data_IF_607078455201
#
_entry.id   IF_607078455201
#
_cell.length_a   1.000
_cell.length_b   1.000
_cell.length_c   1.000
_cell.angle_alpha   90.00
_cell.angle_beta   90.00
_cell.angle_gamma   90.00
#
_symmetry.space_group_name_H-M   'P 1'
#
loop_
_entity.id
_entity.type
_entity.pdbx_description
1 polymer ?
#
# COMPACT_ATOMS: atom_id res chain seq x y z
N UNK A 1 -16.27 -12.18 30.87
CA UNK A 1 -16.88 -11.42 29.33
C UNK A 1 -16.56 -10.04 29.67
N UNK A 2 -16.67 -9.15 30.42
CA UNK A 2 -15.92 -7.91 30.46
C UNK A 2 -15.06 -7.75 29.09
N UNK A 3 -13.81 -8.42 29.37
CA UNK A 3 -12.42 -8.71 28.47
C UNK A 3 -12.33 -9.10 27.27
N UNK A 4 -13.44 -10.31 27.01
CA UNK A 4 -13.63 -10.43 25.53
C UNK A 4 -14.49 -9.10 24.60
N UNK A 5 -13.43 -8.91 23.59
CA UNK A 5 -13.59 -7.99 22.34
C UNK A 5 -14.05 -8.81 21.00
N UNK A 6 -15.24 -8.62 20.37
CA UNK A 6 -15.59 -9.05 19.11
C UNK A 6 -15.41 -8.28 17.63
N UNK A 7 -15.06 -8.27 16.85
CA UNK A 7 -15.37 -7.87 15.81
C UNK A 7 -15.80 -8.92 14.08
N UNK A 8 -16.71 -8.62 13.06
CA UNK A 8 -16.74 -8.96 11.87
C UNK A 8 -16.29 -9.22 11.57
N UNK A 9 -16.01 -10.92 10.28
CA UNK A 9 -15.12 -10.41 8.99
C UNK A 9 -15.93 -11.43 8.61
N UNK A 10 -15.89 -10.62 6.82
CA UNK A 10 -16.51 -11.05 6.14
C UNK A 10 -16.32 -12.69 5.42
N UNK A 11 -16.98 -13.63 5.03
CA UNK A 11 -16.80 -14.65 4.90
C UNK A 11 -16.72 -15.21 3.02
N UNK A 12 -17.15 -14.09 2.10
CA UNK A 12 -16.37 -14.56 1.10
C UNK A 12 -17.89 -15.36 0.30
N UNK A 13 -17.88 -16.17 -0.61
CA UNK A 13 -18.55 -17.12 -0.77
C UNK A 13 -18.18 -18.39 -1.88
N UNK A 14 -18.29 -19.45 -1.56
CA UNK A 14 -17.71 -20.73 -1.54
C UNK A 14 -18.76 -21.59 -1.82
N UNK A 15 -19.75 -21.27 -3.10
CA UNK A 15 -20.49 -22.08 -3.92
C UNK A 15 -21.65 -22.57 -3.64
N UNK A 16 -22.62 -21.52 -2.36
CA UNK A 16 -23.67 -21.92 -2.05
C UNK A 16 -24.51 -21.12 -3.44
N UNK A 17 -25.59 -21.58 -2.95
CA UNK A 17 -26.66 -21.36 -4.63
C UNK A 17 -27.63 -20.01 -3.77
N UNK A 18 -27.90 -19.44 -2.59
CA UNK A 18 -28.60 -18.73 -2.17
C UNK A 18 -27.70 -17.96 -1.19
N UNK A 19 -27.18 -16.91 -0.65
CA UNK A 19 -26.82 -15.74 -0.25
C UNK A 19 -27.22 -15.00 0.38
N UNK A 20 -26.76 -15.03 1.79
CA UNK A 20 -27.43 -13.74 2.54
C UNK A 20 -26.63 -12.61 3.23
N UNK A 21 -27.04 -11.40 3.53
CA UNK A 21 -25.48 -10.96 4.14
C UNK A 21 -25.39 -10.99 5.64
N UNK A 22 -24.91 -12.11 5.33
CA UNK A 22 -24.09 -12.71 6.34
C UNK A 22 -22.66 -12.80 7.04
N UNK A 23 -21.98 -12.33 8.30
CA UNK A 23 -20.46 -12.11 8.37
C UNK A 23 -20.13 -13.06 9.88
N UNK A 24 -18.91 -13.62 9.88
CA UNK A 24 -18.44 -13.94 11.03
C UNK A 24 -18.37 -13.57 11.98
N UNK A 25 -18.56 -13.28 13.75
CA UNK A 25 -17.62 -13.06 13.87
C UNK A 25 -16.62 -13.87 14.93
N UNK A 26 -15.34 -13.21 15.02
CA UNK A 26 -13.94 -13.80 15.61
C UNK A 26 -14.08 -13.02 17.15
N UNK A 27 -13.45 -13.58 18.26
CA UNK A 27 -13.95 -13.07 19.44
C UNK A 27 -11.91 -13.07 20.20
N UNK A 28 -11.78 -12.07 20.72
CA UNK A 28 -10.29 -11.84 21.70
C UNK A 28 -10.36 -11.88 22.92
N UNK A 29 -9.31 -12.17 23.58
CA UNK A 29 -9.36 -12.27 25.07
C UNK A 29 -8.19 -10.59 25.52
N UNK A 30 -9.02 -9.52 26.04
CA UNK A 30 -7.96 -8.73 26.15
C UNK A 30 -7.13 -8.56 27.56
N UNK A 31 -7.68 -9.61 28.22
CA UNK A 31 -7.01 -8.76 29.68
C UNK A 31 -5.90 -9.05 29.65
N UNK A 32 -4.55 -8.10 30.19
CA UNK A 32 -3.62 -7.87 30.42
C UNK A 32 -2.60 -7.17 29.54
N UNK A 33 -3.55 -6.88 28.26
CA UNK A 33 -2.77 -6.74 27.17
C UNK A 33 -3.74 -5.87 26.27
N UNK A 34 -3.34 -4.39 25.43
CA UNK A 34 -3.98 -4.06 24.48
C UNK A 34 -4.20 -4.74 23.27
N UNK A 35 -3.07 -5.67 23.14
CA UNK A 35 -2.84 -6.28 22.21
C UNK A 35 -3.82 -7.38 21.66
N UNK A 36 -5.35 -7.29 21.48
CA UNK A 36 -6.10 -8.34 21.54
C UNK A 36 -5.90 -9.22 20.08
N UNK A 37 -5.46 -9.02 19.33
CA UNK A 37 -5.07 -9.48 18.03
C UNK A 37 -4.26 -11.07 17.92
N UNK A 38 -3.42 -10.80 19.28
CA UNK A 38 -2.60 -12.06 19.54
C UNK A 38 -3.19 -13.44 20.48
N UNK A 39 -4.42 -12.76 20.67
CA UNK A 39 -5.35 -13.49 21.61
C UNK A 39 -6.76 -14.35 21.26
N UNK A 40 -6.55 -14.61 20.01
CA UNK A 40 -8.35 -14.64 19.86
C UNK A 40 -8.35 -15.99 20.17
N UNK A 41 -9.66 -16.48 20.52
CA UNK A 41 -10.89 -17.21 21.15
C UNK A 41 -11.24 -18.12 20.03
N UNK A 42 -10.62 -19.11 19.63
CA UNK A 42 -10.51 -19.89 18.62
C UNK A 42 -11.45 -21.30 18.64
N UNK A 43 -12.19 -22.26 17.53
CA UNK A 43 -12.94 -23.07 17.57
C UNK A 43 -14.19 -22.80 17.79
N UNK A 44 -14.77 -21.25 18.46
CA UNK A 44 -16.37 -20.96 17.97
C UNK A 44 -16.36 -20.74 16.82
N UNK A 45 -17.57 -21.23 16.10
CA UNK A 45 -18.11 -20.57 14.88
C UNK A 45 -19.58 -19.77 15.18
N UNK A 46 -19.13 -18.32 14.94
CA UNK A 46 -20.74 -17.50 14.97
C UNK A 46 -20.87 -16.35 13.77
N UNK A 47 -22.01 -17.24 13.28
CA UNK A 47 -22.60 -16.49 12.31
C UNK A 47 -23.47 -15.54 12.65
N UNK A 48 -24.03 -14.28 11.80
CA UNK A 48 -24.38 -13.16 11.79
C UNK A 48 -25.28 -12.41 11.11
N UNK A 49 -26.24 -13.24 10.73
CA UNK A 49 -27.37 -12.77 9.20
C UNK A 49 -27.05 -10.70 9.78
N UNK A 50 -27.11 -10.10 9.27
CA UNK A 50 -26.65 -8.48 9.18
C UNK A 50 -28.17 -8.10 8.55
N UNK A 51 -28.82 -8.72 7.70
CA UNK A 51 -29.95 -8.26 7.69
C UNK A 51 -31.12 -7.76 8.71
N UNK A 52 -31.26 -9.49 9.21
CA UNK A 52 -31.82 -9.57 10.75
C UNK A 52 -31.41 -9.59 11.81
N UNK A 53 -29.98 -8.70 11.98
CA UNK A 53 -29.45 -8.33 13.24
C UNK A 53 -29.21 -9.21 14.06
N UNK A 54 -29.38 -10.74 13.67
CA UNK A 54 -29.13 -11.86 14.85
C UNK A 54 -28.46 -13.25 14.67
N UNK A 55 -27.91 -13.73 15.03
CA UNK A 55 -26.98 -15.03 15.12
C UNK A 55 -27.81 -16.15 14.38
N UNK A 56 -27.39 -16.37 13.33
CA UNK A 56 -27.59 -17.25 12.67
C UNK A 56 -27.16 -18.60 12.74
N UNK A 57 -26.54 -18.93 13.11
CA UNK A 57 -25.24 -20.73 13.16
C UNK A 57 -24.30 -20.24 14.70
N UNK A 58 -24.07 -20.75 15.56
CA UNK A 58 -23.82 -20.83 16.76
C UNK A 58 -23.03 -22.39 16.72
N UNK A 59 -21.50 -22.89 16.97
CA UNK A 59 -20.83 -24.13 16.86
C UNK A 59 -20.07 -23.81 17.80
N UNK A 60 -19.92 -24.39 19.12
CA UNK A 60 -18.65 -24.42 20.07
C UNK A 60 -18.19 -25.63 19.56
N UNK A 61 -17.01 -25.87 19.19
CA UNK A 61 -16.14 -27.15 18.21
C UNK A 61 -15.30 -27.42 19.66
N UNK A 62 -14.12 -26.75 20.23
CA UNK A 62 -12.93 -27.40 20.62
C UNK A 62 -12.86 -26.62 21.63
N UNK A 63 -12.09 -26.89 23.17
CA UNK A 63 -11.14 -25.41 23.74
C UNK A 63 -10.10 -25.43 22.87
N UNK A 64 -9.79 -24.56 22.87
CA UNK A 64 -8.11 -23.92 22.57
C UNK A 64 -7.51 -23.65 23.22
N UNK A 65 -6.27 -23.84 23.11
CA UNK A 65 -5.26 -23.04 24.54
C UNK A 65 -5.48 -21.32 24.16
N UNK A 66 -4.91 -20.50 25.08
CA UNK A 66 -5.08 -19.14 24.92
C UNK A 66 -3.57 -18.65 24.75
N UNK A 67 -3.45 -17.86 24.01
CA UNK A 67 -1.83 -17.30 23.95
C UNK A 67 -1.95 -16.26 25.28
N UNK A 68 -0.41 -15.91 25.64
CA UNK A 68 -0.18 -15.30 26.83
C UNK A 68 0.01 -13.58 26.59
N UNK A 69 -0.59 -12.95 27.74
CA UNK A 69 -0.60 -11.69 27.27
C UNK A 69 1.23 -11.35 27.44
N UNK A 70 1.93 -11.55 27.90
CA UNK A 70 3.32 -11.24 28.50
C UNK A 70 3.77 -10.48 26.99
N UNK A 71 4.64 -9.89 26.93
CA UNK A 71 5.48 -9.73 25.45
C UNK A 71 4.87 -8.78 24.70
N UNK A 72 2.86 -8.99 24.67
CA UNK A 72 2.33 -8.51 23.78
C UNK A 72 2.12 -7.28 23.59
N UNK A 73 2.35 -6.13 24.61
CA UNK A 73 2.11 -4.59 24.37
C UNK A 73 3.20 -4.18 24.07
N UNK A 74 2.23 -2.98 22.98
CA UNK A 74 3.01 -2.11 22.00
C UNK A 74 2.93 -0.51 22.80
N UNK A 75 2.40 -0.23 24.08
CA UNK A 75 2.16 1.07 24.12
C UNK A 75 3.69 1.25 24.89
N UNK A 76 4.20 2.17 24.94
CA UNK A 76 5.51 2.69 25.49
C UNK A 76 4.85 2.88 26.54
N UNK A 77 3.71 3.52 27.07
CA UNK A 77 3.32 4.13 28.42
C UNK A 77 3.33 2.77 29.39
N UNK A 78 3.03 1.65 29.17
CA UNK A 78 3.20 0.49 29.72
C UNK A 78 4.55 -0.65 29.23
N UNK A 79 5.37 -0.12 28.58
CA UNK A 79 6.48 -0.92 28.63
C UNK A 79 7.08 -0.85 29.84
N UNK A 80 7.87 -2.08 30.15
CA UNK A 80 9.13 -1.98 31.28
C UNK A 80 10.08 -1.77 30.93
N UNK A 81 11.56 -0.93 31.32
CA UNK A 81 13.04 -1.02 30.99
C UNK A 81 13.34 -2.33 30.95
N UNK A 82 14.28 -2.77 29.87
CA UNK A 82 14.93 -1.80 29.07
C UNK A 82 14.29 -1.47 28.03
N UNK A 83 14.76 0.02 27.43
CA UNK A 83 14.23 0.17 26.38
C UNK A 83 15.39 0.50 25.48
N UNK A 84 15.40 0.16 24.32
CA UNK A 84 16.43 0.97 23.18
C UNK A 84 16.89 0.89 22.08
N UNK A 85 17.41 1.06 21.02
CA UNK A 85 18.35 2.01 21.48
C UNK A 85 18.26 3.37 21.28
N UNK A 86 18.74 4.28 22.72
CA UNK A 86 18.13 5.67 22.02
C UNK A 86 18.70 6.13 21.02
N UNK A 87 17.20 7.26 20.61
CA UNK A 87 17.51 7.81 18.95
C UNK A 87 17.73 9.33 19.42
N UNK A 88 18.74 10.06 18.87
CA UNK A 88 18.82 11.27 18.46
C UNK A 88 17.63 12.01 17.76
N UNK A 89 16.12 12.65 18.49
CA UNK A 89 15.39 13.45 16.96
C UNK A 89 15.98 14.84 16.91
N UNK A 90 15.76 14.92 15.38
CA UNK A 90 16.06 15.91 14.40
C UNK A 90 15.19 16.18 13.80
N UNK A 91 14.07 17.15 14.21
CA UNK A 91 13.07 17.88 13.38
C UNK A 91 13.88 19.20 12.68
N UNK A 92 13.37 18.92 11.49
CA UNK A 92 13.97 19.58 10.34
C UNK A 92 12.72 21.15 10.40
N UNK A 93 12.26 22.23 10.43
CA UNK A 93 11.60 23.02 9.97
C UNK A 93 11.93 23.53 9.00
N UNK A 94 11.41 23.83 8.09
CA UNK A 94 11.26 25.07 6.80
C UNK A 94 11.25 26.56 7.25
N UNK A 95 12.05 27.42 7.16
CA UNK A 95 12.02 28.51 7.68
C UNK A 95 10.86 29.33 6.80
N UNK A 96 10.61 29.39 5.92
CA UNK A 96 9.72 30.25 4.91
C UNK A 96 7.97 29.43 4.51
N UNK A 97 8.06 28.62 5.19
CA UNK A 97 6.56 27.37 5.38
C UNK A 97 7.18 26.33 4.27
N UNK A 98 6.00 25.58 3.90
CA UNK A 98 6.38 24.64 2.80
C UNK A 98 6.17 25.15 1.30
N UNK A 99 6.67 24.34 0.66
CA UNK A 99 7.41 24.82 -0.40
C UNK A 99 6.00 24.77 -1.90
N UNK A 100 5.12 24.21 -1.17
CA UNK A 100 4.00 23.95 -2.14
C UNK A 100 2.35 25.06 -1.41
N UNK A 101 1.28 24.79 -2.49
CA UNK A 101 0.85 25.44 -2.13
C UNK A 101 -0.61 24.50 -2.44
N UNK A 102 -1.29 24.93 -1.32
CA UNK A 102 -2.76 24.13 -1.74
C UNK A 102 -4.27 25.12 -1.89
N UNK A 103 -4.64 25.59 -3.10
CA UNK A 103 -5.81 26.16 -3.52
C UNK A 103 -6.84 25.38 -3.50
N UNK A 104 -7.92 25.39 -2.14
CA UNK A 104 -8.90 24.52 -2.45
C UNK A 104 -8.15 23.17 -1.99
N UNK A 105 -8.67 21.87 -2.90
CA UNK A 105 -8.05 20.73 -3.12
C UNK A 105 -6.98 20.32 -4.72
N UNK A 106 -6.61 21.87 -4.83
CA UNK A 106 -5.23 21.72 -6.13
C UNK A 106 -4.04 21.86 -5.09
N UNK A 107 -3.10 20.90 -5.37
CA UNK A 107 -1.93 21.08 -5.18
C UNK A 107 -0.52 21.83 -6.18
N UNK A 108 0.29 22.96 -6.18
CA UNK A 108 1.10 23.63 -6.74
C UNK A 108 2.30 23.24 -6.22
N UNK A 109 3.29 22.14 -6.53
CA UNK A 109 4.87 22.04 -6.20
C UNK A 109 5.59 22.18 -7.10
N UNK A 110 6.90 22.92 -7.04
CA UNK A 110 8.07 23.02 -7.98
C UNK A 110 7.49 22.81 -9.34
N UNK A 111 7.61 22.04 -10.18
CA UNK A 111 6.83 22.08 -11.79
C UNK A 111 5.44 21.42 -11.79
N UNK A 112 5.30 20.40 -10.38
CA UNK A 112 3.77 19.77 -10.44
C UNK A 112 2.59 20.78 -10.19
N UNK A 113 1.37 20.26 -10.90
CA UNK A 113 0.47 20.55 -10.76
C UNK A 113 -0.98 19.27 -10.37
N UNK A 114 -1.76 18.85 -9.51
CA UNK A 114 -2.77 18.10 -9.42
C UNK A 114 -3.65 18.56 -8.59
N UNK A 115 -4.84 17.24 -8.67
CA UNK A 115 -5.90 17.75 -7.62
C UNK A 115 -6.15 16.79 -6.55
N UNK A 116 -5.73 16.94 -5.53
CA UNK A 116 -6.52 15.66 -4.05
C UNK A 116 -7.88 15.74 -4.00
N UNK A 117 -8.26 14.43 -4.50
CA UNK A 117 -9.70 14.33 -3.47
C UNK A 117 -9.48 12.85 -2.66
N UNK A 118 -10.57 12.52 -1.45
CA UNK A 118 -10.92 11.51 -0.72
C UNK A 118 -11.95 11.16 -1.11
N UNK A 119 -11.80 9.25 -0.74
CA UNK A 119 -13.05 8.70 -0.92
C UNK A 119 -13.37 7.70 0.15
N UNK A 120 -14.52 7.32 0.53
CA UNK A 120 -14.88 6.76 1.15
C UNK A 120 -14.24 5.26 1.48
N UNK A 121 -14.41 4.96 -0.51
CA UNK A 121 -13.89 3.56 -0.55
C UNK A 121 -12.46 3.49 -0.72
N UNK A 122 -12.19 4.28 -1.66
CA UNK A 122 -10.50 3.84 -1.82
C UNK A 122 -9.45 5.28 -1.51
N UNK A 123 -9.82 6.08 -0.26
CA UNK A 123 -9.11 6.87 0.36
C UNK A 123 -8.65 7.84 -1.03
N UNK A 124 -7.28 8.71 -1.01
CA UNK A 124 -6.46 9.56 -1.47
C UNK A 124 -6.56 8.93 -2.73
N UNK A 125 -7.22 10.06 -3.92
CA UNK A 125 -7.42 10.19 -5.36
C UNK A 125 -6.47 11.00 -5.96
N UNK A 126 -5.18 10.78 -6.81
CA UNK A 126 -4.07 12.23 -7.22
C UNK A 126 -5.19 12.32 -8.57
N UNK A 127 -5.58 13.43 -9.10
CA UNK A 127 -5.86 13.76 -10.43
C UNK A 127 -5.48 14.67 -10.93
N UNK A 128 -5.54 14.67 -12.61
CA UNK A 128 -4.91 16.00 -13.38
C UNK A 128 -3.52 16.19 -13.14
N UNK A 129 -2.48 15.41 -12.87
CA UNK A 129 -1.75 15.84 -12.27
C UNK A 129 -0.79 16.03 -13.81
N UNK A 130 -0.25 17.20 -13.71
CA UNK A 130 0.57 17.74 -15.16
C UNK A 130 1.88 18.43 -14.27
N UNK A 131 2.54 18.10 -15.22
CA UNK A 131 4.09 19.09 -15.09
C UNK A 131 4.59 19.96 -15.92
N UNK A 132 4.92 20.88 -15.31
CA UNK A 132 5.35 22.16 -16.61
C UNK A 132 6.57 21.77 -17.05
N UNK A 133 6.88 22.35 -18.38
CA UNK A 133 7.84 21.34 -19.54
C UNK A 133 8.42 23.46 -19.13
N UNK A 134 9.49 23.71 -19.08
CA UNK A 134 10.21 24.84 -19.13
C UNK A 134 10.44 25.45 -20.08
N UNK A 135 10.98 24.47 -20.91
CA UNK A 135 11.43 24.43 -22.42
C UNK A 135 10.16 24.46 -23.79
N UNK A 136 9.14 24.34 -23.72
CA UNK A 136 7.79 24.52 -23.68
C UNK A 136 6.70 25.22 -23.62
N UNK A 137 7.31 25.95 -22.15
CA UNK A 137 6.68 26.96 -21.69
C UNK A 137 4.69 26.58 -21.17
N UNK A 138 5.10 24.82 -21.12
CA UNK A 138 3.63 25.09 -21.16
C UNK A 138 3.47 23.42 -19.77
N UNK A 139 2.31 23.50 -19.23
CA UNK A 139 1.87 22.17 -18.18
C UNK A 139 1.51 20.97 -19.49
N UNK A 140 2.11 19.61 -19.30
CA UNK A 140 1.55 18.39 -19.64
C UNK A 140 1.02 17.44 -18.79
N UNK A 141 0.48 17.03 -19.29
CA UNK A 141 -0.69 15.76 -18.57
C UNK A 141 0.31 14.30 -18.49
N UNK A 142 0.29 14.23 -17.42
CA UNK A 142 0.72 12.76 -17.42
C UNK A 142 -0.44 11.64 -16.57
N UNK A 143 -0.96 12.26 -15.48
CA UNK A 143 -1.73 10.97 -14.86
C UNK A 143 -3.19 11.81 -15.18
N UNK A 144 -4.56 11.04 -15.47
CA UNK A 144 -5.53 11.97 -15.54
C UNK A 144 -6.13 11.66 -13.74
N UNK A 145 -6.05 10.59 -13.28
CA UNK A 145 -6.63 9.80 -12.03
C UNK A 145 -6.04 8.31 -11.47
N UNK A 146 -5.35 8.68 -10.57
CA UNK A 146 -4.63 7.86 -9.76
C UNK A 146 -4.63 7.57 -8.59
N UNK A 147 -5.13 5.56 -8.45
CA UNK A 147 -5.59 5.45 -6.51
C UNK A 147 -5.33 3.96 -6.32
N UNK A 148 -5.22 3.63 -5.16
CA UNK A 148 -5.33 2.22 -4.92
C UNK A 148 -6.51 1.51 -5.30
N UNK A 149 -7.30 0.51 -5.90
CA UNK A 149 -8.83 0.39 -6.03
C UNK A 149 -8.89 -0.79 -5.46
N UNK A 150 -7.79 -1.62 -5.21
CA UNK A 150 -8.48 -2.75 -4.42
C UNK A 150 -7.20 -2.82 -3.65
N UNK A 151 -7.55 -3.59 -2.51
CA UNK A 151 -6.38 -4.53 -1.64
C UNK A 151 -7.97 -6.15 -1.64
N UNK A 152 -6.56 -7.10 -1.49
CA UNK A 152 -6.76 -8.97 -1.61
C UNK A 152 -5.97 -9.53 -0.78
N UNK A 153 -6.43 -9.82 0.56
CA UNK A 153 -5.65 -10.42 1.57
C UNK A 153 -6.13 -11.98 1.70
N UNK A 154 -6.02 -12.92 0.99
CA UNK A 154 -5.88 -13.98 1.28
C UNK A 154 -4.87 -15.16 2.34
N UNK A 155 -5.94 -15.62 3.47
CA UNK A 155 -4.77 -16.23 4.22
C UNK A 155 -4.83 -18.08 3.89
N UNK A 156 -4.10 -18.61 4.46
CA UNK A 156 -3.28 -19.96 3.40
C UNK A 156 -3.38 -21.41 4.28
N UNK A 157 -4.71 -21.02 5.70
CA UNK A 157 -5.15 -21.75 6.68
C UNK A 157 -6.46 -22.82 5.71
N UNK A 158 -6.73 -23.78 5.42
CA UNK A 158 -7.67 -24.06 5.07
C UNK A 158 -9.33 -25.02 5.95
N UNK A 159 -8.19 -24.98 7.28
CA UNK A 159 -9.36 -24.65 8.43
C UNK A 159 -10.74 -24.08 8.69
N UNK A 160 -11.71 -24.77 9.23
CA UNK A 160 -13.09 -23.98 9.00
C UNK A 160 -12.95 -22.92 9.80
N UNK A 161 -12.03 -22.67 10.56
CA UNK A 161 -11.83 -21.37 11.23
C UNK A 161 -11.15 -20.09 10.49
N UNK A 162 -10.47 -20.51 9.30
CA UNK A 162 -9.73 -19.54 8.72
C UNK A 162 -9.71 -19.38 7.11
N UNK A 163 -10.54 -20.41 6.24
CA UNK A 163 -10.96 -21.02 5.09
C UNK A 163 -11.58 -19.85 4.19
N UNK A 164 -12.56 -19.12 5.50
CA UNK A 164 -13.20 -17.61 4.56
C UNK A 164 -12.72 -16.61 4.37
N UNK A 165 -11.15 -17.01 5.02
CA UNK A 165 -10.63 -15.61 5.51
C UNK A 165 -9.83 -14.96 4.25
N UNK A 166 -10.63 -14.03 3.41
CA UNK A 166 -9.82 -13.82 2.16
C UNK A 166 -10.41 -11.98 1.71
N UNK A 167 -9.82 -10.86 2.95
CA UNK A 167 -10.28 -9.88 2.80
C UNK A 167 -10.18 -8.80 1.54
N UNK A 168 -10.97 -8.28 1.28
CA UNK A 168 -10.91 -7.32 0.39
C UNK A 168 -11.27 -5.81 0.57
N UNK A 169 -10.13 -4.99 1.45
CA UNK A 169 -10.36 -4.31 2.28
C UNK A 169 -10.90 -3.00 1.68
N UNK A 170 -10.66 -2.42 0.32
CA UNK A 170 -11.25 -1.08 0.13
C UNK A 170 -13.05 -1.70 -0.57
N UNK A 171 -13.11 -2.53 -0.94
CA UNK A 171 -14.57 -3.17 -1.44
C UNK A 171 -15.67 -3.81 -0.01
N UNK A 172 -15.17 -3.85 1.12
CA UNK A 172 -15.49 -4.63 2.26
C UNK A 172 -16.00 -3.68 3.46
N UNK A 173 -14.48 -3.26 3.23
CA UNK A 173 -14.30 -2.14 4.66
C UNK A 173 -14.21 -0.20 4.72
N UNK A 174 -14.06 -0.02 3.20
CA UNK A 174 -14.06 1.25 2.60
C UNK A 174 -12.60 2.08 2.94
N UNK A 175 -11.11 1.85 1.77
CA UNK A 175 -10.18 2.38 3.03
C UNK A 175 -9.90 3.98 3.50
N UNK A 176 -11.05 4.41 2.93
CA UNK A 176 -10.71 5.69 3.36
C UNK A 176 -12.14 5.91 4.58
N UNK A 177 -12.78 5.37 4.78
CA UNK A 177 -13.90 4.68 5.97
C UNK A 177 -12.66 4.68 7.43
N UNK A 178 -11.40 3.71 6.97
CA UNK A 178 -10.79 3.38 7.85
C UNK A 178 -9.67 3.96 7.48
N UNK A 179 -9.32 5.05 7.36
CA UNK A 179 -8.39 6.24 7.68
C UNK A 179 -7.88 6.90 9.11
N UNK A 180 -6.87 6.22 9.61
CA UNK A 180 -7.06 7.06 10.78
C UNK A 180 -6.10 8.55 10.55
N UNK A 181 -6.44 9.32 11.92
CA UNK A 181 -5.86 10.49 12.47
C UNK A 181 -4.25 10.50 12.46
N UNK A 182 -3.85 11.11 11.50
CA UNK A 182 -2.29 10.77 11.66
C UNK A 182 -1.41 11.69 12.65
N UNK A 183 -0.39 11.33 13.45
CA UNK A 183 0.26 11.62 14.63
C UNK A 183 1.37 12.87 13.71
N UNK A 184 1.06 14.03 14.08
CA UNK A 184 2.44 14.51 14.09
C UNK A 184 3.45 14.40 14.55
N UNK A 185 4.77 14.64 13.77
CA UNK A 185 6.16 14.13 14.09
C UNK A 185 6.12 12.41 13.82
N UNK A 186 5.18 11.61 14.51
CA UNK A 186 5.64 10.44 13.86
C UNK A 186 5.13 9.58 12.88
N UNK A 187 3.98 9.67 12.56
CA UNK A 187 3.41 9.89 10.85
C UNK A 187 3.43 10.75 9.90
N UNK A 188 3.86 11.87 10.05
CA UNK A 188 3.96 13.05 9.20
C UNK A 188 5.36 13.99 9.65
N UNK A 189 6.30 14.54 8.71
CA UNK A 189 7.41 15.47 9.53
C UNK A 189 6.60 16.43 9.82
N UNK A 190 7.79 17.60 10.53
CA UNK A 190 7.27 19.18 11.24
C UNK A 190 6.67 20.13 10.10
N UNK A 191 7.17 19.62 8.79
CA UNK A 191 7.29 20.35 7.80
C UNK A 191 5.52 20.34 6.81
N UNK A 192 5.05 18.91 7.41
CA UNK A 192 3.13 18.67 7.10
C UNK A 192 2.38 19.72 7.32
N UNK A 193 1.52 20.03 5.92
CA UNK A 193 -0.09 20.65 6.17
C UNK A 193 -0.80 19.07 6.15
N UNK A 194 -2.00 18.98 7.10
CA UNK A 194 -2.95 18.10 7.63
C UNK A 194 -3.89 18.80 6.87
N UNK A 195 -4.95 17.85 6.56
CA UNK A 195 -5.67 18.03 5.76
C UNK A 195 -7.20 16.93 6.11
N UNK A 196 -8.03 17.34 6.84
CA UNK A 196 -9.28 16.78 7.02
C UNK A 196 -10.06 15.79 6.20
N UNK A 197 -10.71 14.89 6.83
CA UNK A 197 -11.65 13.73 5.71
C UNK A 197 -12.72 14.44 6.39
N UNK A 198 -13.84 14.11 5.39
CA UNK A 198 -15.03 14.39 5.91
C UNK A 198 -15.82 12.95 4.83
N UNK A 199 -16.48 12.15 5.81
CA UNK A 199 -17.34 10.92 5.00
C UNK A 199 -18.55 10.91 5.51
N UNK A 200 -19.56 10.39 4.79
CA UNK A 200 -21.06 9.78 5.42
C UNK A 200 -21.20 8.53 6.11
N UNK A 201 -21.63 8.75 7.60
CA UNK A 201 -21.86 7.58 8.32
C UNK A 201 -23.18 6.63 7.60
N UNK A 202 -23.51 5.83 8.93
CA UNK A 202 -24.55 5.06 8.31
C UNK A 202 -25.87 5.75 8.27
N UNK A 203 -26.58 6.90 9.10
CA UNK A 203 -27.21 7.72 8.59
C UNK A 203 -27.00 8.70 8.01
N UNK A 204 -26.25 8.60 6.76
CA UNK A 204 -25.90 10.11 6.71
C UNK A 204 -25.09 11.34 6.67
N UNK A 205 -25.04 11.42 7.89
CA UNK A 205 -24.47 12.32 8.52
C UNK A 205 -22.83 12.89 8.13
N UNK A 206 -22.37 14.03 8.18
CA UNK A 206 -21.00 13.59 8.09
C UNK A 206 -20.25 13.57 9.01
N UNK A 207 -19.01 13.18 8.88
CA UNK A 207 -18.04 12.66 9.92
C UNK A 207 -17.05 12.86 9.68
N UNK A 208 -16.14 13.93 10.61
CA UNK A 208 -15.05 14.01 10.77
C UNK A 208 -14.05 13.24 10.96
N UNK A 209 -12.73 12.92 10.20
CA UNK A 209 -11.57 11.90 10.43
C UNK A 209 -10.49 13.62 10.43
N UNK A 210 -9.94 13.79 11.72
CA UNK A 210 -9.06 14.74 11.53
C UNK A 210 -7.50 14.10 11.14
N UNK A 211 -6.66 15.23 10.71
CA UNK A 211 -5.56 14.66 10.00
C UNK A 211 -5.27 13.65 9.17
N UNK A 212 -6.59 13.46 8.15
CA UNK A 212 -6.79 12.24 7.58
C UNK A 212 -5.90 11.76 6.57
N UNK A 213 -5.26 13.19 5.96
CA UNK A 213 -4.09 12.90 5.08
C UNK A 213 -3.45 13.93 5.72
N UNK A 214 -1.51 13.80 5.19
CA UNK A 214 -0.64 14.82 5.17
C UNK A 214 0.17 15.18 3.88
N UNK A 215 0.26 16.50 4.00
CA UNK A 215 1.29 16.80 2.59
C UNK A 215 2.41 17.42 2.95
N UNK A 216 3.88 16.96 2.09
CA UNK A 216 4.98 17.31 2.52
C UNK A 216 6.06 17.37 1.82
N UNK A 217 7.44 18.45 2.09
CA UNK A 217 8.53 17.55 1.44
C UNK A 217 9.16 16.76 1.81
N UNK A 218 10.17 15.90 1.14
CA UNK A 218 11.11 14.63 1.73
C UNK A 218 11.93 15.27 1.31
N UNK A 219 12.70 15.16 2.58
CA UNK A 219 14.66 15.75 2.47
C UNK A 219 15.42 14.39 3.00
N UNK A 220 15.26 13.13 1.83
CA UNK A 220 15.50 11.82 2.29
C UNK A 220 17.59 11.64 2.61
N UNK A 221 18.28 13.10 2.02
CA UNK A 221 19.45 12.89 1.75
C UNK A 221 19.88 12.30 0.26
N UNK A 222 18.57 12.21 -0.62
CA UNK A 222 18.94 11.31 -1.62
C UNK A 222 19.80 12.25 -2.87
N UNK A 223 20.51 12.01 -3.37
CA UNK A 223 21.25 12.66 -4.63
C UNK A 223 19.98 12.76 -6.29
N UNK A 224 19.85 13.87 -6.73
CA UNK A 224 18.85 13.84 -7.35
C UNK A 224 19.99 13.60 -8.73
N UNK A 225 20.58 14.34 -8.96
CA UNK A 225 22.01 14.11 -9.90
C UNK A 225 23.20 14.76 -9.07
N UNK A 226 24.50 13.88 -9.90
CA UNK A 226 26.02 14.52 -9.19
C UNK A 226 26.98 13.64 -10.48
N UNK A 227 27.72 14.89 -10.55
CA UNK A 227 28.92 13.95 -11.81
C UNK A 227 30.32 14.89 -10.69
N UNK A 228 31.51 14.15 -10.99
CA UNK A 228 33.04 14.50 -11.04
C UNK A 228 33.68 14.27 -12.00
N UNK A 229 34.07 15.06 -12.69
CA UNK A 229 35.10 15.05 -13.41
C UNK A 229 36.70 15.27 -13.03
N UNK A 230 37.65 13.95 -13.51
CA UNK A 230 38.47 13.64 -12.69
C UNK A 230 39.92 13.93 -13.88
N UNK A 231 39.79 14.08 -14.76
CA UNK A 231 40.23 13.91 -16.16
C UNK A 231 41.10 15.60 -16.74
N UNK A 232 40.24 16.57 -16.21
CA UNK A 232 40.33 17.93 -16.46
C UNK A 232 41.13 18.38 -15.68
N UNK A 233 42.34 19.55 -16.07
CA UNK A 233 42.37 20.16 -15.07
C UNK A 233 41.45 20.99 -13.67
N UNK A 234 41.21 21.31 -12.34
CA UNK A 234 40.48 21.37 -11.82
C UNK A 234 39.96 20.80 -10.89
N UNK A 235 38.91 21.27 -10.03
CA UNK A 235 37.93 20.82 -9.45
C UNK A 235 36.83 20.76 -9.86
N UNK A 236 36.36 19.95 -10.48
CA UNK A 236 35.32 20.01 -11.48
C UNK A 236 33.82 18.65 -10.68
N UNK A 237 33.37 19.41 -10.06
CA UNK A 237 32.67 18.54 -9.36
C UNK A 237 31.12 19.47 -8.83
N UNK A 238 30.05 18.28 -9.54
CA UNK A 238 28.69 19.38 -9.49
C UNK A 238 27.59 18.12 -8.50
N UNK A 239 26.94 17.98 -7.23
CA UNK A 239 25.70 17.66 -6.78
C UNK A 239 24.38 18.65 -6.47
N UNK A 240 23.57 17.62 -6.84
CA UNK A 240 22.23 18.48 -6.60
C UNK A 240 20.98 17.58 -5.52
N UNK A 241 20.92 18.10 -4.78
CA UNK A 241 19.98 17.07 -3.80
C UNK A 241 18.84 16.87 -4.16
N UNK A 242 18.18 15.78 -4.25
CA UNK A 242 16.62 15.91 -4.71
C UNK A 242 15.65 16.27 -3.03
N UNK A 243 14.52 16.52 -3.46
CA UNK A 243 13.24 17.32 -2.57
C UNK A 243 12.46 16.35 -3.20
N UNK A 244 11.62 15.76 -3.02
CA UNK A 244 10.05 15.54 -3.34
C UNK A 244 8.87 15.62 -2.12
N UNK A 245 7.78 15.61 -3.14
CA UNK A 245 6.14 15.69 -2.31
C UNK A 245 5.65 14.69 -2.05
N UNK A 246 5.46 14.23 -0.82
CA UNK A 246 4.32 13.13 -0.71
C UNK A 246 3.56 13.76 -0.09
N UNK A 247 2.02 12.89 -0.68
CA UNK A 247 1.15 12.93 -0.13
C UNK A 247 0.64 11.29 0.72
N UNK A 248 0.26 11.50 1.59
CA UNK A 248 0.01 10.11 3.12
C UNK A 248 -1.09 10.03 3.42
N UNK A 249 -1.75 8.67 3.43
CA UNK A 249 -2.61 8.34 4.52
C UNK A 249 -1.93 7.10 5.13
N UNK A 250 -2.92 6.91 6.71
CA UNK A 250 -2.77 5.65 6.65
C UNK A 250 -4.37 5.19 7.05
N UNK A 251 -4.42 4.26 7.10
CA UNK A 251 -5.54 3.52 6.98
C UNK A 251 -5.52 1.70 7.84
N UNK A 252 -6.21 1.83 9.18
CA UNK A 252 -6.33 0.82 9.69
C UNK A 252 -6.98 -0.35 9.46
N UNK A 253 -7.10 -1.60 9.10
CA UNK A 253 -8.45 -2.47 9.02
C UNK A 253 -8.08 -3.32 9.43
N UNK A 254 -8.53 -3.61 10.83
CA UNK A 254 -8.58 -4.51 12.32
C UNK A 254 -7.34 -4.59 12.69
N UNK A 255 -6.67 -5.67 12.04
CA UNK A 255 -5.26 -5.62 12.91
C UNK A 255 -3.98 -5.22 11.67
N UNK A 256 -4.23 -4.89 10.51
CA UNK A 256 -3.14 -4.17 9.56
C UNK A 256 -3.27 -2.91 9.51
N UNK A 257 -2.14 -2.25 9.09
CA UNK A 257 -1.80 -0.78 8.92
C UNK A 257 -1.62 -0.62 7.84
N UNK A 258 -1.78 0.32 7.24
CA UNK A 258 -1.27 0.53 5.38
C UNK A 258 -1.12 2.09 5.84
N UNK A 259 0.40 2.34 5.42
CA UNK A 259 0.62 3.61 4.65
C UNK A 259 0.73 4.04 3.36
N UNK A 260 0.35 4.84 3.17
CA UNK A 260 0.09 4.98 1.61
C UNK A 260 0.58 6.23 1.29
N UNK A 261 1.76 6.37 0.58
CA UNK A 261 2.43 7.04 -0.44
C UNK A 261 2.40 7.30 -1.64
N UNK A 262 2.02 8.82 -1.95
CA UNK A 262 2.37 9.27 -3.60
C UNK A 262 3.06 10.42 -3.39
N UNK A 263 4.33 9.99 -4.05
CA UNK A 263 5.52 10.86 -3.95
C UNK A 263 5.49 11.02 -5.52
N UNK A 264 5.85 12.42 -5.48
CA UNK A 264 5.96 12.69 -7.07
C UNK A 264 7.38 13.90 -6.73
N UNK A 265 8.26 13.62 -7.85
CA UNK A 265 9.76 13.97 -8.05
C UNK A 265 9.59 15.71 -9.11
N UNK A 266 10.82 16.30 -8.85
CA UNK A 266 10.81 17.46 -10.18
C UNK A 266 11.62 16.64 -11.00
N UNK A 267 12.20 15.75 -11.45
CA UNK A 267 12.63 14.89 -12.41
C UNK A 267 11.55 14.32 -13.62
N UNK A 268 9.88 14.65 -13.28
CA UNK A 268 8.98 13.94 -13.38
C UNK A 268 8.61 12.60 -13.15
N UNK A 269 9.18 11.89 -12.21
CA UNK A 269 8.88 10.65 -11.63
C UNK A 269 7.83 10.39 -10.97
N UNK A 270 6.33 9.62 -10.73
CA UNK A 270 5.71 9.45 -9.55
C UNK A 270 5.99 8.30 -8.93
N UNK A 271 6.15 8.23 -7.62
CA UNK A 271 6.07 6.67 -6.76
C UNK A 271 5.19 7.21 -6.03
N UNK A 272 4.47 5.33 -6.65
CA UNK A 272 3.32 4.98 -5.46
C UNK A 272 4.10 3.55 -4.52
N UNK A 273 3.82 3.98 -3.14
CA UNK A 273 4.09 2.75 -2.37
C UNK A 273 3.14 2.57 -1.16
N UNK A 274 3.12 1.43 -0.58
CA UNK A 274 2.20 1.33 0.76
C UNK A 274 3.47 0.31 1.08
N UNK A 275 3.31 1.11 2.27
CA UNK A 275 4.00 0.28 3.92
C UNK A 275 3.14 -0.50 4.29
N UNK A 276 3.72 -1.47 4.88
CA UNK A 276 2.57 -2.61 6.09
C UNK A 276 3.37 -2.09 7.36
N UNK A 277 2.85 -2.59 8.64
CA UNK A 277 2.75 -2.70 9.50
C UNK A 277 1.51 -2.87 10.18
N UNK A 278 0.99 -3.32 11.46
CA UNK A 278 0.17 -3.93 12.44
C UNK A 278 1.07 -4.63 13.75
N UNK A 279 -0.27 -5.51 13.49
CA UNK A 279 -0.29 -6.85 14.18
C UNK A 279 -0.21 -7.95 13.35
N UNK A 280 0.19 -9.06 13.44
CA UNK A 280 -0.02 -10.62 12.60
C UNK A 280 -1.97 -10.91 13.50
N UNK A 281 -2.22 -11.26 12.36
CA UNK A 281 -3.78 -12.45 12.74
C UNK A 281 -2.61 -13.84 12.99
N UNK A 282 -3.03 -14.42 14.15
CA UNK A 282 -2.59 -15.56 14.72
C UNK A 282 -3.37 -16.61 15.31
N UNK A 283 -2.96 -18.06 14.55
CA UNK A 283 -3.77 -18.87 15.23
C UNK A 283 -3.15 -19.49 16.76
N UNK A 284 -4.16 -19.89 17.64
CA UNK A 284 -3.48 -20.19 18.77
C UNK A 284 -3.46 -21.49 18.49
N UNK A 285 -1.98 -22.23 19.09
CA UNK A 285 -1.53 -23.76 19.04
C UNK A 285 -1.42 -24.54 19.99
N UNK A 286 -1.20 -25.24 20.51
CA UNK A 286 -0.95 -26.50 21.77
C UNK A 286 0.68 -26.39 21.63
N UNK A 287 1.30 -25.86 20.55
CA UNK A 287 3.20 -26.20 20.75
C UNK A 287 3.85 -24.58 21.55
N UNK A 288 4.30 -25.26 21.90
CA UNK A 288 5.75 -23.84 22.77
C UNK A 288 6.81 -23.83 22.10
N UNK A 289 7.21 -24.83 20.87
CA UNK A 289 8.43 -24.91 20.20
C UNK A 289 8.43 -25.79 19.03
N UNK A 290 9.21 -25.22 17.79
CA UNK A 290 9.27 -25.45 16.41
C UNK A 290 9.20 -27.20 16.61
N UNK A 291 10.29 -28.09 17.39
CA UNK A 291 10.25 -29.37 17.77
C UNK A 291 9.15 -30.28 17.63
N UNK A 292 7.54 -29.09 18.59
CA UNK A 292 6.11 -29.97 18.41
C UNK A 292 5.98 -29.95 17.44
N UNK A 293 5.92 -29.11 16.34
CA UNK A 293 5.22 -29.02 15.47
C UNK A 293 5.17 -30.57 14.46
N UNK A 294 4.09 -31.30 14.10
CA UNK A 294 4.25 -32.71 13.50
C UNK A 294 3.87 -32.64 12.22
N UNK A 295 2.97 -31.53 11.64
CA UNK A 295 2.01 -31.59 10.82
C UNK A 295 2.38 -30.43 9.70
N UNK A 296 1.72 -29.87 9.05
CA UNK A 296 1.56 -28.47 8.36
C UNK A 296 0.54 -27.66 9.05
N UNK A 297 1.12 -26.71 9.58
CA UNK A 297 0.65 -25.59 10.71
C UNK A 297 0.25 -24.51 9.78
N UNK A 298 0.57 -24.39 8.68
CA UNK A 298 -0.48 -23.10 7.33
C UNK A 298 0.38 -21.90 7.82
N UNK A 299 1.34 -21.59 8.26
CA UNK A 299 2.01 -20.67 9.66
C UNK A 299 3.56 -21.40 10.27
N UNK A 300 4.00 -20.31 10.88
CA UNK A 300 5.48 -20.41 11.28
C UNK A 300 4.93 -19.67 12.58
N UNK A 301 5.63 -20.77 13.95
CA UNK A 301 5.62 -20.87 15.10
C UNK A 301 6.43 -19.21 15.59
N UNK A 302 5.83 -18.39 15.92
CA UNK A 302 6.18 -16.83 16.40
C UNK A 302 6.32 -16.38 17.51
N UNK A 303 5.53 -17.20 18.81
CA UNK A 303 5.79 -17.47 19.88
C UNK A 303 5.19 -18.51 20.45
N UNK A 304 5.44 -19.04 21.80
CA UNK A 304 4.76 -20.05 22.43
C UNK A 304 3.16 -19.64 22.10
N UNK A 305 2.77 -20.84 21.22
CA UNK A 305 1.22 -21.24 20.97
C UNK A 305 0.57 -20.16 20.17
N UNK A 306 1.55 -19.74 19.82
CA UNK A 306 1.00 -18.52 18.69
C UNK A 306 1.82 -19.05 17.00
N UNK A 307 0.72 -19.31 16.47
CA UNK A 307 1.07 -19.46 15.02
C UNK A 307 0.66 -17.87 14.08
N UNK A 308 1.83 -17.22 13.35
CA UNK A 308 1.45 -16.11 12.22
C UNK A 308 0.97 -17.35 10.81
N UNK A 309 -0.23 -17.05 10.95
CA UNK A 309 -0.96 -17.66 9.57
C UNK A 309 -0.13 -17.63 8.32
N UNK A 310 -0.25 -18.16 7.30
CA UNK A 310 0.62 -17.28 6.30
C UNK A 310 -0.65 -16.93 5.61
N UNK A 311 -0.37 -15.46 4.53
CA UNK A 311 -1.38 -14.66 3.91
C UNK A 311 -0.38 -13.86 2.95
N UNK A 312 -1.03 -13.86 1.64
CA UNK A 312 -0.32 -12.59 1.29
C UNK A 312 -1.20 -11.15 1.18
N UNK A 313 -0.48 -9.99 0.93
CA UNK A 313 -0.88 -8.99 0.59
C UNK A 313 -0.68 -8.10 -0.98
N UNK A 314 -1.87 -8.36 -1.51
CA UNK A 314 -2.09 -7.74 -2.93
C UNK A 314 -2.45 -6.28 -2.96
N UNK A 315 -2.12 -5.60 -3.74
CA UNK A 315 -2.39 -4.24 -3.74
C UNK A 315 -2.76 -3.26 -5.37
N UNK A 316 -3.74 -3.66 -5.52
CA UNK A 316 -4.43 -3.43 -7.02
C UNK A 316 -4.61 -1.31 -7.40
N UNK A 317 -3.72 -1.03 -8.15
CA UNK A 317 -3.54 0.30 -8.62
C UNK A 317 -3.93 1.12 -10.06
N UNK A 318 -5.27 1.45 -9.90
CA UNK A 318 -6.03 2.32 -11.16
C UNK A 318 -5.09 3.38 -11.71
N UNK A 319 -4.63 3.48 -12.72
CA UNK A 319 -3.22 4.27 -13.34
C UNK A 319 -4.33 5.18 -14.78
N UNK A 320 -5.10 5.94 -14.93
CA UNK A 320 -5.34 6.54 -15.80
C UNK A 320 -4.71 7.48 -16.55
N UNK A 321 -3.77 7.13 -17.53
CA UNK A 321 -2.56 7.94 -17.80
C UNK A 321 -2.80 8.30 -19.20
N UNK A 322 -2.73 9.82 -19.04
CA UNK A 322 -2.92 10.68 -20.14
C UNK A 322 -1.41 11.50 -20.80
N UNK A 323 -0.75 10.78 -21.02
CA UNK A 323 0.91 11.37 -21.47
C UNK A 323 0.20 12.23 -22.47
N UNK A 324 0.68 13.22 -22.48
CA UNK A 324 0.43 14.28 -23.21
C UNK A 324 -1.05 14.58 -23.77
N UNK A 325 -1.71 14.31 -23.44
CA UNK A 325 -3.01 13.52 -23.73
C UNK A 325 -4.04 12.42 -24.01
N UNK A 326 -4.92 12.28 -24.63
CA UNK A 326 -5.46 10.94 -24.14
C UNK A 326 -5.54 9.60 -24.88
N UNK A 327 -4.80 10.50 -26.34
CA UNK A 327 -4.29 9.62 -27.40
C UNK A 327 -3.16 8.69 -27.13
N UNK A 328 -3.10 7.91 -26.50
CA UNK A 328 -1.93 6.57 -25.96
C UNK A 328 -1.55 5.14 -26.29
N UNK A 329 -0.82 4.94 -26.02
CA UNK A 329 -0.60 3.41 -26.70
C UNK A 329 0.62 2.40 -25.23
N UNK A 330 0.26 1.45 -25.43
CA UNK A 330 0.83 0.84 -24.90
C UNK A 330 2.30 -0.02 -25.24
N UNK A 331 3.70 0.11 -25.25
CA UNK A 331 4.53 -0.47 -25.64
C UNK A 331 5.19 -1.27 -24.91
N UNK A 332 5.34 -2.48 -25.05
CA UNK A 332 5.95 -3.67 -24.11
C UNK A 332 7.61 -3.59 -25.19
N UNK A 333 8.65 -3.35 -23.94
CA UNK A 333 10.33 -3.32 -25.04
C UNK A 333 11.19 -4.15 -24.38
N UNK A 334 11.61 -5.20 -24.90
CA UNK A 334 12.51 -6.36 -24.78
C UNK A 334 13.32 -6.47 -24.51
N UNK A 335 14.44 -6.57 -23.80
CA UNK A 335 15.80 -6.63 -24.06
C UNK A 335 16.01 -8.31 -24.94
N UNK A 336 16.69 -8.11 -26.32
CA UNK A 336 16.71 -9.67 -26.63
C UNK A 336 18.69 -9.43 -27.01
N UNK A 337 19.11 -10.54 -26.87
CA UNK A 337 20.46 -10.46 -26.86
C UNK A 337 20.69 -10.79 -28.72
N UNK A 338 21.89 -10.38 -28.83
CA UNK A 338 21.80 -10.96 -31.23
C UNK A 338 23.84 -11.28 -30.64
N UNK A 339 23.50 -12.20 -31.48
CA UNK A 339 25.31 -12.84 -31.76
C UNK A 339 25.69 -11.76 -32.55
N UNK A 340 26.72 -11.17 -32.93
CA UNK A 340 27.60 -10.31 -33.55
C UNK A 340 28.25 -11.29 -34.95
N UNK A 341 27.39 -11.36 -36.17
CA UNK A 341 27.89 -12.15 -37.37
C UNK A 341 29.19 -11.79 -37.68
N UNK A 342 29.14 -10.56 -37.74
CA UNK A 342 29.48 -9.61 -39.05
C UNK A 342 31.28 -9.72 -39.01
N UNK A 343 31.93 -10.37 -37.94
CA UNK A 343 33.50 -10.95 -38.48
C UNK A 343 34.26 -10.18 -37.71
N UNK A 344 33.92 -8.60 -38.05
CA UNK A 344 34.82 -7.47 -38.03
C UNK A 344 35.40 -7.12 -36.72
N UNK A 345 34.52 -7.46 -35.35
CA UNK A 345 35.11 -7.37 -34.32
C UNK A 345 35.20 -8.16 -33.58
N UNK A 346 36.13 -8.21 -32.11
CA UNK A 346 36.37 -9.50 -31.50
C UNK A 346 34.71 -9.69 -30.48
N UNK A 347 33.79 -8.63 -30.31
CA UNK A 347 32.74 -9.08 -29.76
C UNK A 347 31.90 -10.07 -30.36
N UNK A 348 31.67 -10.97 -29.26
CA UNK A 348 30.77 -12.11 -30.08
C UNK A 348 29.12 -12.08 -29.76
N UNK A 349 28.90 -10.75 -28.77
CA UNK A 349 27.43 -10.80 -29.20
C UNK A 349 27.00 -9.13 -27.84
N UNK A 350 25.83 -8.89 -28.77
CA UNK A 350 25.08 -7.65 -28.16
C UNK A 350 23.91 -7.64 -27.69
N UNK A 351 22.97 -6.51 -26.47
CA UNK A 351 22.06 -7.02 -26.55
C UNK A 351 21.37 -5.32 -27.37
N UNK A 352 20.25 -5.95 -27.46
CA UNK A 352 19.68 -4.49 -28.78
C UNK A 352 17.95 -4.69 -28.05
N UNK A 353 16.96 -3.33 -28.50
CA UNK A 353 15.70 -3.28 -28.04
C UNK A 353 14.91 -4.16 -29.49
N UNK A 354 13.77 -5.13 -28.71
CA UNK A 354 12.63 -5.55 -29.73
C UNK A 354 11.54 -4.43 -28.44
N UNK A 355 10.62 -3.85 -29.48
CA UNK A 355 9.28 -2.77 -29.27
C UNK A 355 7.86 -3.87 -29.72
N UNK A 356 7.21 -4.35 -28.78
CA UNK A 356 5.57 -4.42 -29.25
C UNK A 356 4.80 -3.64 -28.57
N UNK A 357 4.06 -2.99 -29.54
CA UNK A 357 2.79 -1.92 -29.42
C UNK A 357 1.64 -2.78 -29.32
N UNK A 358 0.77 -2.63 -28.24
CA UNK A 358 -0.59 -3.51 -28.15
C UNK A 358 -1.67 -3.03 -28.95
N UNK A 359 -2.19 -3.93 -29.80
CA UNK A 359 -3.25 -3.26 -30.25
C UNK A 359 -4.26 -2.48 -29.35
N UNK A 360 -5.10 -1.57 -30.40
CA UNK A 360 -6.01 -1.00 -29.28
C UNK A 360 -7.04 -2.22 -29.07
N UNK A 361 -7.91 -2.23 -28.06
CA UNK A 361 -8.78 -2.65 -27.10
C UNK A 361 -9.15 -4.26 -26.73
N UNK A 362 -7.40 -4.51 -27.10
CA UNK A 362 -7.45 -5.73 -26.08
C UNK A 362 -6.96 -6.04 -24.82
N UNK A 363 -7.22 -6.44 -23.70
CA UNK A 363 -6.75 -7.05 -22.64
C UNK A 363 -5.79 -7.19 -22.45
N UNK A 364 -4.59 -6.84 -21.82
CA UNK A 364 -3.14 -6.84 -21.76
C UNK A 364 -3.00 -7.44 -20.75
N UNK A 365 -2.94 -8.93 -20.31
CA UNK A 365 -2.29 -9.78 -19.00
C UNK A 365 -0.35 -9.82 -19.23
N UNK A 366 0.18 -9.11 -17.60
CA UNK A 366 1.51 -9.43 -18.07
C UNK A 366 2.12 -10.27 -16.59
N UNK A 367 2.62 -11.24 -16.77
CA UNK A 367 3.48 -11.82 -15.71
C UNK A 367 4.67 -11.28 -15.42
N UNK A 368 5.25 -10.78 -14.34
CA UNK A 368 6.80 -10.57 -14.02
C UNK A 368 7.31 -12.08 -13.86
N UNK A 369 8.05 -12.76 -15.11
CA UNK A 369 9.22 -13.41 -14.39
C UNK A 369 10.88 -12.88 -14.65
N UNK A 370 11.20 -12.35 -13.40
CA UNK A 370 12.35 -12.18 -12.62
C UNK A 370 13.40 -12.87 -13.96
N UNK A 371 13.01 -14.34 -14.24
CA UNK A 371 14.31 -15.25 -14.90
C UNK A 371 14.54 -15.43 -16.52
N UNK A 372 13.54 -14.16 -17.32
CA UNK A 372 13.71 -13.54 -18.25
C UNK A 372 14.76 -12.55 -18.33
N UNK A 373 15.54 -11.88 -19.23
CA UNK A 373 15.76 -10.79 -19.26
C UNK A 373 15.08 -9.42 -19.40
N UNK A 374 15.49 -8.45 -18.41
CA UNK A 374 14.47 -7.54 -18.62
C UNK A 374 13.49 -6.88 -19.44
N UNK A 375 12.55 -6.17 -19.33
CA UNK A 375 11.34 -6.14 -20.04
C UNK A 375 11.25 -4.46 -19.54
N UNK A 376 10.96 -3.61 -20.29
CA UNK A 376 10.65 -1.96 -19.90
C UNK A 376 9.34 -1.67 -20.98
N UNK A 377 8.60 -1.65 -20.09
CA UNK A 377 6.94 -1.00 -20.23
C UNK A 377 7.06 0.67 -20.32
N UNK A 378 6.41 0.94 -21.37
CA UNK A 378 6.00 2.41 -21.32
C UNK A 378 4.90 2.63 -22.44
N UNK A 379 3.93 3.71 -21.58
CA UNK A 379 2.38 4.31 -22.28
C UNK A 379 3.13 5.26 -23.35
N UNK A 380 2.73 5.89 -24.72
CA UNK A 380 3.35 6.80 -25.23
C UNK A 380 1.98 7.55 -25.95
N UNK A 381 2.08 8.76 -26.48
CA UNK A 381 1.72 9.37 -27.57
C UNK A 381 1.42 8.53 -28.90
N UNK A 382 0.20 8.44 -29.26
CA UNK A 382 -0.31 7.53 -30.39
C UNK A 382 0.16 8.21 -31.62
N UNK A 383 0.91 8.05 -32.25
CA UNK A 383 1.40 9.30 -33.32
C UNK A 383 0.30 8.42 -34.34
N UNK A 384 0.08 9.40 -35.45
CA UNK A 384 -1.21 9.20 -36.27
C UNK A 384 -0.29 8.22 -36.89
N UNK A 385 -1.11 7.55 -37.71
CA UNK A 385 -0.35 6.53 -38.95
C UNK A 385 -0.13 7.82 -40.27
N UNK A 386 1.01 8.29 -40.55
CA UNK A 386 1.03 8.57 -41.90
C UNK A 386 0.79 8.12 -42.78
N UNK A 387 -0.60 8.43 -43.00
CA UNK A 387 -1.22 8.05 -44.55
C UNK A 387 0.08 7.76 -45.47
N UNK A 388 0.89 7.13 -45.83
CA UNK A 388 1.60 6.87 -47.32
C UNK A 388 0.59 6.36 -48.06
N UNK A 389 -0.11 7.51 -48.91
CA UNK A 389 -0.63 7.37 -50.49
C UNK A 389 0.28 8.19 -51.06
#
# INVERSE_FOLDING_TARGET
MSDVACYTVSIGWFGEKNSKRELKVDCFYAEGTANMFLRPIEDIKIHVDFDEMRVSEYLDREITTLPKADGTEYRLSHMKPPLGPRMNNKATVTANGPGFTLEGNTVKWANWEFHLAFDARVGPIISLASIYDLEQHKYRRVLYRGYVSELYIPYQDPSEGWYQRSFFDSGEFGFGLTAVPLEPLNDCPANAVFIDGYLANQDGLPVKTSNALCIFERHAGDIMWRHTESKLPGDIREVRPEVSLVVRMVATVGNYDYILDWELKPSGSIKSGVGLTGVLAVRPVTYTNADQIKEEAHGTLVAENTVGVYHDHFINYYLDLHIDGDANSFVKTNLVTKNNTNGKTPRKSYWTVEKRQSRPNLMLEFCWELSRWSSHWRIRIRKPKLDTR
#
